data_IF_982994001638
#
_entry.id   IF_982994001638
#
_cell.length_a   1.000
_cell.length_b   1.000
_cell.length_c   1.000
_cell.angle_alpha   90.00
_cell.angle_beta   90.00
_cell.angle_gamma   90.00
#
_symmetry.space_group_name_H-M   'P 1'
#
loop_
_entity.id
_entity.type
_entity.pdbx_description
1 polymer ?
#
# COMPACT_ATOMS: atom_id res chain seq x y z
N UNK A 1 -3.22 13.32 19.09
CA UNK A 1 -2.88 12.72 17.33
C UNK A 1 -1.89 13.67 17.48
N UNK A 2 -0.07 12.99 17.45
CA UNK A 2 0.94 14.11 16.69
C UNK A 2 0.65 14.42 15.27
N UNK A 3 0.51 15.72 15.26
CA UNK A 3 0.46 16.14 13.58
C UNK A 3 2.03 16.49 13.01
N UNK A 4 2.56 16.51 14.23
CA UNK A 4 4.30 17.07 13.55
C UNK A 4 4.68 16.32 12.54
N UNK A 5 4.19 15.13 12.60
CA UNK A 5 4.68 13.52 11.26
C UNK A 5 4.36 14.32 10.39
N UNK A 6 3.08 14.57 9.78
CA UNK A 6 2.87 15.35 8.51
C UNK A 6 3.25 17.04 8.37
N UNK A 7 4.45 17.23 8.63
CA UNK A 7 4.97 18.94 8.58
C UNK A 7 5.63 18.82 7.14
N UNK A 8 5.45 19.66 6.40
CA UNK A 8 4.92 20.90 6.13
C UNK A 8 3.59 21.02 6.16
N UNK A 9 2.59 20.11 5.98
CA UNK A 9 1.35 20.02 5.98
C UNK A 9 0.77 19.67 6.85
N UNK A 10 1.19 19.92 7.75
CA UNK A 10 -0.08 19.67 9.13
C UNK A 10 -1.07 19.83 9.39
N UNK A 11 -1.38 21.04 8.86
CA UNK A 11 -2.58 21.78 9.21
C UNK A 11 -3.53 21.13 8.40
N UNK A 12 -3.06 20.78 7.07
CA UNK A 12 -4.10 20.00 6.00
C UNK A 12 -4.36 18.62 6.58
N UNK A 13 -3.37 17.70 7.59
CA UNK A 13 -3.59 16.80 7.54
C UNK A 13 -4.70 16.94 8.78
N UNK A 14 -4.73 17.34 9.66
CA UNK A 14 -5.84 17.95 10.74
C UNK A 14 -7.28 17.77 10.48
N UNK A 15 -7.08 18.45 9.20
CA UNK A 15 -8.74 18.33 8.80
C UNK A 15 -8.87 17.37 8.20
N UNK A 16 -7.90 16.74 7.19
CA UNK A 16 -8.27 15.46 6.61
C UNK A 16 -7.94 13.81 7.07
N UNK A 17 -7.48 14.13 8.21
CA UNK A 17 -7.47 12.62 9.01
C UNK A 17 -9.09 12.61 9.83
N UNK A 18 -9.75 13.32 10.02
CA UNK A 18 -11.56 12.70 10.24
C UNK A 18 -11.87 12.22 9.23
N UNK A 19 -11.52 11.91 7.93
CA UNK A 19 -12.09 11.55 6.79
C UNK A 19 -11.23 9.89 6.10
N UNK A 20 -10.09 10.29 6.78
CA UNK A 20 -9.04 9.48 6.49
C UNK A 20 -9.26 7.72 6.69
N UNK A 21 -9.86 7.56 7.47
CA UNK A 21 -10.32 6.15 8.22
C UNK A 21 -11.79 6.05 8.85
N UNK A 22 -12.61 4.52 7.92
CA UNK A 22 -13.20 4.20 8.95
C UNK A 22 -13.34 3.38 10.15
N UNK A 23 -14.16 3.24 11.26
CA UNK A 23 -13.70 2.46 12.45
C UNK A 23 -13.52 1.21 11.83
N UNK A 24 -12.44 0.42 11.91
CA UNK A 24 -12.02 -1.01 11.67
C UNK A 24 -11.13 -1.61 12.41
N UNK A 25 -10.89 -2.73 12.55
CA UNK A 25 -10.24 -4.16 13.07
C UNK A 25 -9.04 -3.90 12.45
N UNK A 26 -8.88 -3.32 11.02
CA UNK A 26 -7.53 -4.01 9.95
C UNK A 26 -6.53 -3.13 10.74
N UNK A 27 -5.81 -3.73 11.17
CA UNK A 27 -4.40 -3.19 11.85
C UNK A 27 -3.04 -2.91 10.53
N UNK A 28 -3.76 -3.64 9.24
CA UNK A 28 -2.82 -3.28 8.46
C UNK A 28 -3.05 -2.17 7.99
N UNK A 29 -4.90 -1.16 7.79
CA UNK A 29 -4.63 -0.03 7.66
C UNK A 29 -5.34 0.41 7.98
N UNK A 30 -4.56 1.38 8.59
CA UNK A 30 -4.73 1.57 10.16
C UNK A 30 -3.84 3.14 10.28
N UNK A 31 -3.66 3.95 10.88
CA UNK A 31 -2.92 5.11 10.98
C UNK A 31 -1.92 4.84 11.17
N UNK A 32 -0.66 4.06 11.66
CA UNK A 32 0.37 3.58 11.41
C UNK A 32 0.77 3.56 10.00
N UNK A 33 -0.19 2.83 9.17
CA UNK A 33 -0.09 2.68 7.63
C UNK A 33 0.38 4.06 6.78
N UNK A 34 -1.02 4.87 7.38
CA UNK A 34 -0.98 6.66 6.61
C UNK A 34 0.21 6.79 6.98
N UNK A 35 0.97 6.81 7.83
CA UNK A 35 1.90 7.08 8.43
C UNK A 35 2.96 7.29 7.63
N UNK A 36 3.11 5.86 7.52
CA UNK A 36 4.31 4.86 6.90
C UNK A 36 4.09 4.98 5.41
N UNK A 37 3.17 5.39 4.54
CA UNK A 37 2.58 5.84 3.38
C UNK A 37 3.40 7.09 3.15
N UNK A 38 2.75 7.88 3.78
CA UNK A 38 3.39 9.35 3.96
C UNK A 38 4.97 9.64 4.34
N UNK A 39 5.22 8.93 4.98
CA UNK A 39 7.34 8.77 5.19
C UNK A 39 7.44 8.59 3.87
N UNK A 40 7.02 7.32 3.39
CA UNK A 40 7.30 6.79 1.86
C UNK A 40 7.29 8.35 1.06
N UNK A 41 6.22 8.73 0.64
CA UNK A 41 5.90 9.87 0.19
C UNK A 41 6.88 11.00 -0.02
N UNK A 42 7.13 11.05 1.46
CA UNK A 42 7.92 12.32 1.74
C UNK A 42 9.89 12.34 0.86
N UNK A 43 10.07 10.83 0.92
CA UNK A 43 11.47 10.07 0.42
C UNK A 43 11.45 10.23 -1.32
N UNK A 44 10.17 9.75 -1.72
CA UNK A 44 9.88 9.73 -2.60
C UNK A 44 9.58 11.52 -3.17
N UNK A 45 9.08 11.89 -2.70
CA UNK A 45 8.98 13.58 -3.37
C UNK A 45 10.24 14.68 -3.12
N UNK A 46 11.11 14.36 -1.85
CA UNK A 46 12.45 14.79 -2.41
C UNK A 46 13.31 14.84 -3.30
N UNK A 47 13.24 13.74 -4.34
CA UNK A 47 13.77 13.76 -5.51
C UNK A 47 12.86 13.74 -6.72
N UNK A 48 11.80 13.63 -6.02
CA UNK A 48 11.06 13.47 -7.67
C UNK A 48 10.02 14.44 -7.74
N UNK A 49 9.68 15.61 -6.32
CA UNK A 49 9.21 16.69 -6.36
C UNK A 49 7.38 16.35 -6.64
N UNK A 50 6.62 17.36 -6.90
CA UNK A 50 5.31 17.34 -7.11
C UNK A 50 4.44 17.91 -6.05
N UNK A 51 3.28 17.94 -5.90
CA UNK A 51 2.60 19.30 -4.79
C UNK A 51 2.22 18.24 -3.84
N UNK A 52 2.93 18.69 -2.82
CA UNK A 52 2.56 17.95 -1.30
C UNK A 52 1.34 18.20 -0.85
N UNK A 53 0.31 18.97 -0.82
CA UNK A 53 -0.89 18.82 -0.91
C UNK A 53 -2.35 18.03 -1.67
N UNK A 54 -1.62 17.70 -2.80
CA UNK A 54 -2.67 17.20 -3.54
C UNK A 54 -1.78 15.41 -2.61
N UNK A 55 -0.19 14.87 -2.77
CA UNK A 55 0.35 13.91 -2.38
C UNK A 55 0.01 13.60 -0.98
N UNK A 56 -0.45 14.17 -0.02
CA UNK A 56 -1.12 14.51 1.42
C UNK A 56 -2.37 13.85 1.21
N UNK A 57 -3.08 14.20 0.29
CA UNK A 57 -4.69 14.63 0.39
C UNK A 57 -5.00 12.85 -0.11
N UNK A 58 -4.10 12.74 -1.33
CA UNK A 58 -4.10 11.26 -1.74
C UNK A 58 -4.14 10.13 -1.09
N UNK A 59 -2.44 10.46 0.12
CA UNK A 59 -2.40 9.27 1.08
C UNK A 59 -3.41 9.05 1.99
N UNK A 60 -3.95 10.17 2.44
CA UNK A 60 -5.02 10.42 3.94
C UNK A 60 -5.99 9.64 3.00
N UNK A 61 -6.66 9.86 1.92
CA UNK A 61 -8.07 9.26 1.76
C UNK A 61 -7.77 8.02 0.70
N UNK A 62 -6.77 7.65 0.69
CA UNK A 62 -6.67 6.34 -0.78
C UNK A 62 -7.17 5.51 -0.27
N UNK A 63 -7.67 4.65 0.73
CA UNK A 63 -8.48 3.95 1.79
C UNK A 63 -9.26 4.23 2.51
N UNK A 64 -9.81 5.47 2.35
CA UNK A 64 -11.10 6.09 3.00
C UNK A 64 -12.35 5.26 2.57
N UNK A 65 -12.48 4.25 2.11
CA UNK A 65 -13.64 3.58 2.26
C UNK A 65 -13.20 2.00 2.19
N UNK A 66 -13.62 0.99 3.65
CA UNK A 66 -13.19 0.25 4.06
C UNK A 66 -13.86 -1.41 2.85
N UNK A 67 -13.23 -1.54 2.18
CA UNK A 67 -13.70 -2.92 1.46
C UNK A 67 -13.11 -3.94 1.63
N UNK A 68 -13.59 -5.50 2.19
CA UNK A 68 -12.98 -6.63 2.50
C UNK A 68 -12.61 -6.92 1.43
N UNK A 69 -11.30 -7.89 1.93
CA UNK A 69 -10.31 -8.69 0.35
C UNK A 69 -10.88 -9.06 -0.45
N UNK A 70 -12.49 -10.02 0.29
CA UNK A 70 -13.28 -11.41 -0.10
C UNK A 70 -14.29 -10.98 -0.86
N UNK A 71 -14.86 -9.55 -0.42
CA UNK A 71 -16.30 -8.37 -1.62
C UNK A 71 -15.64 -9.06 -3.21
N UNK A 72 -16.70 -9.11 -3.85
CA UNK A 72 -16.83 -8.90 -4.91
C UNK A 72 -16.33 -7.65 -5.69
N UNK A 73 -16.95 -6.16 -4.43
CA UNK A 73 -16.39 -5.09 -4.74
C UNK A 73 -14.92 -4.68 -4.72
N UNK A 74 -14.09 -5.62 -4.22
CA UNK A 74 -12.26 -4.86 -4.27
C UNK A 74 -12.00 -4.50 -5.30
N UNK A 75 -12.68 -4.70 -6.70
CA UNK A 75 -11.52 -4.31 -7.49
C UNK A 75 -11.84 -2.80 -7.71
N UNK A 76 -13.14 -2.95 -7.53
CA UNK A 76 -13.72 -0.87 -7.37
C UNK A 76 -13.63 -0.07 -5.75
N UNK A 77 -12.79 -0.64 -5.23
CA UNK A 77 -12.53 0.11 -3.57
C UNK A 77 -12.11 1.51 -3.93
N UNK A 78 -10.74 1.36 -4.66
CA UNK A 78 -9.99 2.78 -4.81
C UNK A 78 -10.97 3.83 -5.58
N UNK A 79 -12.14 3.57 -6.41
CA UNK A 79 -12.79 4.17 -7.11
C UNK A 79 -13.76 5.05 -6.75
N UNK A 80 -14.44 4.46 -5.27
CA UNK A 80 -15.10 4.36 -4.24
C UNK A 80 -14.30 5.46 -3.27
N UNK A 81 -13.66 5.23 -2.85
CA UNK A 81 -12.34 6.03 -1.84
C UNK A 81 -12.10 7.20 -3.08
N UNK A 82 -11.98 7.17 -4.47
CA UNK A 82 -11.85 8.41 -5.24
C UNK A 82 -12.84 9.17 -5.26
N UNK A 83 -14.07 8.74 -5.49
CA UNK A 83 -15.55 9.61 -5.23
C UNK A 83 -15.98 10.09 -3.79
N UNK A 84 -15.47 9.59 -2.74
CA UNK A 84 -15.49 10.09 -1.67
C UNK A 84 -14.84 11.33 -1.34
N UNK A 85 -13.36 10.85 -1.28
CA UNK A 85 -12.25 11.72 -1.81
C UNK A 85 -12.57 13.14 -2.65
N UNK A 86 -12.82 13.24 -3.30
CA UNK A 86 -13.89 14.52 -4.49
C UNK A 86 -14.96 14.97 -3.78
N UNK A 87 -15.83 14.01 -2.78
CA UNK A 87 -17.07 15.00 -1.97
C UNK A 87 -16.55 15.56 -0.98
N UNK A 88 -15.48 15.17 -0.10
CA UNK A 88 -14.74 15.61 0.86
C UNK A 88 -13.83 16.87 0.52
N UNK A 89 -13.24 16.67 -0.49
CA UNK A 89 -12.39 18.31 -1.00
C UNK A 89 -13.17 19.26 -1.57
N UNK A 90 -14.40 18.88 -2.28
CA UNK A 90 -15.42 19.66 -2.81
C UNK A 90 -16.06 20.23 -1.84
N UNK A 91 -16.43 19.87 -0.49
CA UNK A 91 -16.67 20.32 0.57
C UNK A 91 -15.85 21.13 1.65
N UNK A 92 -14.79 21.05 1.23
CA UNK A 92 -13.59 22.18 1.83
C UNK A 92 -12.90 23.27 0.86
N UNK A 93 -13.97 23.48 -0.57
CA UNK A 93 -13.62 24.44 -1.53
C UNK A 93 -12.48 24.09 -1.92
N UNK A 94 -11.78 22.98 -2.22
CA UNK A 94 -10.62 22.87 -2.65
C UNK A 94 -10.89 23.58 -4.53
N UNK A 95 -10.14 23.78 -5.50
CA UNK A 95 -9.64 23.74 -6.24
C UNK A 95 -10.06 22.52 -7.64
N UNK A 96 -10.87 22.37 -8.52
CA UNK A 96 -11.32 21.24 -9.39
C UNK A 96 -9.67 20.49 -9.57
N UNK A 97 -9.38 21.33 -10.16
CA UNK A 97 -7.92 20.90 -10.92
C UNK A 97 -7.21 19.74 -9.82
N UNK A 98 -6.96 19.82 -8.55
CA UNK A 98 -6.40 19.45 -8.00
C UNK A 98 -7.36 18.49 -7.34
N UNK A 99 -8.16 18.49 -6.97
CA UNK A 99 -9.09 17.61 -6.88
C UNK A 99 -9.37 16.55 -7.42
N UNK A 100 -9.65 16.89 -8.82
CA UNK A 100 -9.23 15.63 -9.88
C UNK A 100 -8.14 15.03 -9.86
N UNK A 101 -6.35 15.77 -9.83
CA UNK A 101 -5.79 15.17 -9.80
C UNK A 101 -5.17 13.71 -8.34
N UNK A 102 -5.60 14.34 -6.71
CA UNK A 102 -6.09 13.36 -6.16
C UNK A 102 -6.81 11.99 -6.80
N UNK A 103 -8.56 12.45 -6.89
CA UNK A 103 -8.94 11.64 -7.42
C UNK A 103 -8.56 11.02 -8.04
N UNK A 104 -7.31 11.19 -9.39
CA UNK A 104 -6.57 9.91 -9.81
C UNK A 104 -5.49 9.65 -9.62
N UNK A 105 -5.02 10.13 -8.27
CA UNK A 105 -3.99 9.14 -7.59
C UNK A 105 -4.31 8.21 -6.69
N UNK A 106 -5.48 8.73 -6.38
CA UNK A 106 -6.29 7.22 -4.97
C UNK A 106 -6.86 6.59 -6.27
N UNK A 107 -7.74 6.79 -7.05
CA UNK A 107 -8.32 5.55 -8.25
C UNK A 107 -6.59 4.68 -8.57
N UNK A 108 -5.32 5.07 -8.77
CA UNK A 108 -4.64 4.76 -9.18
C UNK A 108 -3.64 3.98 -8.71
N UNK A 109 -3.46 4.24 -7.31
CA UNK A 109 -2.73 3.48 -6.25
C UNK A 109 -2.90 2.18 -6.34
N UNK A 110 -4.36 1.63 -6.42
CA UNK A 110 -4.35 0.18 -6.14
C UNK A 110 -3.94 -0.77 -7.06
N UNK A 111 -3.08 -1.99 -6.71
CA UNK A 111 -2.92 -2.82 -7.23
C UNK A 111 -4.04 -3.34 -7.71
N UNK A 112 -4.86 -3.87 -7.83
CA UNK A 112 -5.96 -4.38 -8.03
C UNK A 112 -6.74 -3.45 -9.28
N UNK A 113 -6.98 -2.60 -8.80
CA UNK A 113 -7.76 -1.83 -9.66
C UNK A 113 -6.98 -1.71 -11.22
N UNK A 114 -5.73 -1.52 -11.46
CA UNK A 114 -4.25 -1.75 -12.66
C UNK A 114 -4.80 -0.65 -13.53
N UNK A 115 -4.88 0.80 -12.98
CA UNK A 115 -5.25 2.06 -13.77
C UNK A 115 -3.94 2.56 -13.61
N UNK A 116 -3.45 2.81 -14.88
CA UNK A 116 -1.77 3.51 -15.06
C UNK A 116 -2.08 5.25 -14.16
N UNK A 117 -1.14 5.16 -13.44
CA UNK A 117 -1.18 6.14 -12.91
C UNK A 117 -0.14 7.55 -14.28
N UNK A 118 -0.68 8.47 -14.39
CA UNK A 118 -0.25 9.87 -15.63
C UNK A 118 0.52 10.86 -14.80
N UNK A 119 -0.10 11.48 -13.73
CA UNK A 119 0.82 12.90 -12.92
C UNK A 119 1.80 12.01 -11.94
N UNK A 120 2.70 13.20 -11.92
CA UNK A 120 3.80 12.58 -11.10
C UNK A 120 3.03 12.11 -9.61
N UNK A 121 2.10 12.96 -9.00
CA UNK A 121 1.75 12.61 -7.88
C UNK A 121 0.96 10.97 -7.79
N UNK A 122 0.22 11.20 -8.92
CA UNK A 122 -0.69 9.68 -8.91
C UNK A 122 0.92 8.40 -8.70
N UNK A 123 2.31 8.67 -9.31
CA UNK A 123 2.93 7.40 -9.53
C UNK A 123 3.81 7.46 -8.58
N UNK A 124 4.43 8.65 -7.32
CA UNK A 124 4.82 8.90 -6.15
C UNK A 124 3.58 8.07 -5.16
N UNK A 125 2.43 8.20 -5.33
CA UNK A 125 1.32 7.65 -4.27
C UNK A 125 1.33 6.17 -4.32
N UNK A 126 1.26 5.65 -5.85
CA UNK A 126 1.37 4.26 -6.04
C UNK A 126 2.64 3.24 -5.44
N UNK A 127 3.69 4.00 -5.88
CA UNK A 127 4.85 3.74 -5.71
C UNK A 127 5.02 3.80 -3.48
N UNK A 128 4.90 4.78 -2.95
CA UNK A 128 4.88 4.80 -2.01
C UNK A 128 4.03 3.98 -0.93
N UNK A 129 2.24 3.57 -1.57
CA UNK A 129 1.81 2.32 -1.18
C UNK A 129 2.48 1.10 -0.91
N UNK A 130 2.88 1.22 -2.42
CA UNK A 130 3.41 -0.35 -3.02
C UNK A 130 4.96 -0.49 -2.06
N UNK A 131 5.88 0.29 -1.87
CA UNK A 131 6.61 -0.02 -0.94
C UNK A 131 6.84 -0.09 0.94
N UNK A 132 5.21 0.22 1.08
CA UNK A 132 4.52 -0.48 2.09
C UNK A 132 4.39 -2.15 2.58
N UNK A 133 4.27 -2.33 1.02
CA UNK A 133 4.42 -4.17 0.87
C UNK A 133 5.47 -4.45 0.85
N UNK A 134 6.79 -4.10 0.82
CA UNK A 134 7.72 -4.46 0.48
C UNK A 134 9.16 -5.00 1.96
N UNK A 135 9.84 -5.07 1.68
CA UNK A 135 10.64 -5.69 2.95
C UNK A 135 10.36 -6.47 4.18
N UNK A 136 10.78 -6.46 5.04
CA UNK A 136 10.80 -6.60 6.49
C UNK A 136 9.03 -6.28 6.68
N UNK A 137 8.57 -4.85 6.25
CA UNK A 137 7.05 -4.40 6.84
C UNK A 137 6.38 -5.41 6.06
N UNK A 138 6.74 -5.74 4.68
CA UNK A 138 5.42 -6.65 4.07
C UNK A 138 5.95 -8.05 4.60
N UNK A 139 6.55 -8.20 4.85
CA UNK A 139 6.95 -9.70 5.67
C UNK A 139 5.81 -9.60 6.65
N UNK A 140 6.09 -8.66 7.69
CA UNK A 140 5.02 -8.40 8.98
C UNK A 140 3.45 -8.49 8.53
N UNK A 141 3.31 -7.86 7.72
CA UNK A 141 2.13 -7.45 6.88
C UNK A 141 1.13 -9.04 6.69
N UNK A 142 2.25 -9.47 5.55
CA UNK A 142 1.72 -10.85 5.19
C UNK A 142 1.67 -11.83 6.56
N UNK A 143 2.21 -11.96 7.29
CA UNK A 143 1.67 -13.15 8.20
C UNK A 143 0.40 -12.19 9.41
N UNK A 144 0.38 -11.28 9.43
CA UNK A 144 -0.35 -11.05 9.96
C UNK A 144 -2.15 -11.10 9.30
N UNK A 145 -1.78 -10.12 7.93
CA UNK A 145 -2.78 -10.81 7.24
C UNK A 145 -3.82 -12.34 6.79
N UNK A 146 -2.47 -13.39 7.08
CA UNK A 146 -2.39 -14.47 6.69
C UNK A 146 -2.97 -15.37 7.89
N UNK A 147 -2.65 -14.93 9.71
CA UNK A 147 -3.35 -14.78 10.42
C UNK A 147 -4.82 -14.58 10.69
N UNK A 148 -5.27 -13.67 10.48
CA UNK A 148 -6.59 -12.96 10.29
C UNK A 148 -7.33 -14.08 8.98
N UNK A 149 -6.25 -14.31 8.46
CA UNK A 149 -7.72 -15.14 7.47
C UNK A 149 -7.35 -16.92 7.89
N UNK A 150 -6.93 -17.06 9.06
CA UNK A 150 -6.89 -18.18 9.22
C UNK A 150 -6.01 -19.16 8.35
N UNK A 151 -4.88 -18.72 7.34
CA UNK A 151 -4.01 -19.30 6.70
C UNK A 151 -2.61 -20.11 7.39
N UNK A 152 -2.66 -21.12 7.15
CA UNK A 152 -1.29 -22.02 7.33
C UNK A 152 0.08 -20.97 7.38
N UNK A 153 1.28 -20.99 7.74
CA UNK A 153 2.37 -20.20 7.60
C UNK A 153 3.17 -21.18 6.05
N UNK A 154 3.06 -22.39 5.62
CA UNK A 154 3.55 -23.21 4.87
C UNK A 154 2.31 -24.61 4.83
N UNK A 155 2.60 -25.21 3.67
CA UNK A 155 2.58 -26.29 3.21
C UNK A 155 3.74 -27.68 4.17
N UNK A 156 3.10 -28.17 5.11
CA UNK A 156 4.00 -29.12 5.65
C UNK A 156 4.60 -30.18 4.60
N UNK A 157 3.76 -30.39 3.96
CA UNK A 157 4.37 -31.77 3.05
C UNK A 157 5.01 -30.71 1.97
N UNK A 158 5.04 -29.94 1.35
CA UNK A 158 5.78 -29.47 -0.07
C UNK A 158 5.41 -27.68 0.27
N UNK A 159 6.24 -27.51 1.58
CA UNK A 159 6.68 -25.85 1.59
C UNK A 159 6.86 -25.21 0.45
N UNK A 160 7.73 -25.25 -0.69
CA UNK A 160 7.74 -24.56 -2.05
C UNK A 160 6.91 -24.78 -3.11
N UNK A 161 6.10 -25.83 -3.36
CA UNK A 161 4.94 -25.72 -4.18
C UNK A 161 5.31 -26.38 -5.19
N UNK A 162 6.39 -27.73 -5.03
CA UNK A 162 7.16 -27.98 -6.14
C UNK A 162 6.30 -29.07 -6.61
N UNK A 163 4.99 -29.41 -6.61
CA UNK A 163 4.63 -30.83 -6.92
C UNK A 163 2.70 -30.21 -6.83
N UNK A 164 2.82 -29.07 -6.12
CA UNK A 164 1.30 -28.39 -6.10
C UNK A 164 1.40 -27.26 -7.20
N UNK A 165 -0.05 -26.10 -7.53
CA UNK A 165 -0.06 -25.02 -7.20
C UNK A 165 0.15 -24.23 -6.24
N UNK A 166 0.24 -23.02 -6.27
CA UNK A 166 0.77 -21.98 -5.52
C UNK A 166 -0.92 -21.84 -5.03
N UNK A 167 -1.22 -21.94 -3.64
CA UNK A 167 -2.36 -21.50 -2.99
C UNK A 167 -2.75 -20.54 -1.72
N UNK A 168 -2.24 -18.92 -2.51
CA UNK A 168 -2.30 -17.95 -1.68
C UNK A 168 -2.85 -18.07 -0.16
N UNK A 169 -4.12 -18.15 -0.18
CA UNK A 169 -5.11 -17.98 0.42
C UNK A 169 -5.25 -18.95 1.78
N UNK A 170 -4.47 -20.28 1.54
CA UNK A 170 -4.04 -21.36 2.17
C UNK A 170 -3.18 -21.35 2.66
N UNK A 171 -2.29 -20.89 2.19
CA UNK A 171 -0.32 -21.10 3.02
C UNK A 171 0.34 -19.39 2.35
N UNK A 172 0.39 -19.08 3.71
CA UNK A 172 1.24 -17.74 3.92
C UNK A 172 2.57 -17.88 2.72
N UNK A 173 3.20 -18.69 2.73
CA UNK A 173 4.21 -18.34 2.16
C UNK A 173 4.09 -18.64 0.40
N UNK A 174 3.23 -19.27 0.14
CA UNK A 174 2.95 -18.89 -1.53
C UNK A 174 2.85 -17.79 -2.19
N UNK A 175 2.02 -17.11 -0.89
CA UNK A 175 1.79 -15.17 -1.25
C UNK A 175 3.09 -14.55 -1.24
N UNK A 176 4.20 -15.01 -1.25
CA UNK A 176 5.26 -14.39 -1.45
C UNK A 176 5.81 -14.48 -2.99
N UNK A 177 5.65 -15.84 -3.38
CA UNK A 177 5.93 -16.23 -4.92
C UNK A 177 4.36 -15.80 -5.52
N UNK A 178 3.41 -16.09 -5.32
CA UNK A 178 2.53 -15.32 -6.31
C UNK A 178 2.65 -14.10 -6.53
N UNK A 179 2.88 -12.90 -5.38
CA UNK A 179 2.74 -11.68 -5.25
C UNK A 179 3.94 -10.87 -4.82
N UNK A 180 4.60 -10.68 -3.79
CA UNK A 180 5.37 -10.04 -3.53
C UNK A 180 6.91 -10.36 -3.94
N UNK A 181 7.27 -11.03 -4.58
CA UNK A 181 8.71 -11.02 -4.75
C UNK A 181 8.05 -10.75 -6.86
N UNK A 182 7.42 -9.83 -7.04
CA UNK A 182 6.94 -9.32 -7.84
C UNK A 182 6.96 -7.96 -8.15
N UNK A 183 6.41 -7.42 -6.99
CA UNK A 183 5.99 -6.17 -6.50
C UNK A 183 6.85 -5.08 -6.58
N UNK A 184 8.53 -5.47 -7.08
CA UNK A 184 9.15 -4.23 -7.34
C UNK A 184 9.68 -4.36 -8.90
N UNK A 185 8.77 -4.96 -9.52
CA UNK A 185 9.13 -4.48 -10.90
C UNK A 185 8.05 -3.50 -11.65
N UNK A 186 7.12 -3.05 -10.83
CA UNK A 186 5.97 -2.10 -11.02
C UNK A 186 5.98 -0.62 -10.52
N UNK A 187 7.20 -0.54 -10.14
CA UNK A 187 7.19 1.18 -9.75
C UNK A 187 7.76 1.93 -10.74
N UNK A 188 6.82 3.25 -10.59
CA UNK A 188 6.80 4.17 -11.53
C UNK A 188 7.39 5.39 -11.74
N UNK A 189 8.60 5.37 -10.24
CA UNK A 189 9.78 6.80 -10.49
C UNK A 189 11.11 5.94 -10.11
N UNK A 190 12.42 6.75 -10.66
CA UNK A 190 13.58 6.61 -10.48
C UNK A 190 13.82 5.85 -9.00
N UNK A 191 13.47 6.75 -8.37
CA UNK A 191 13.65 6.26 -6.42
C UNK A 191 13.21 5.51 -5.90
N UNK A 192 11.54 5.31 -6.52
CA UNK A 192 10.70 4.39 -6.17
C UNK A 192 11.15 3.15 -6.49
N UNK A 193 12.03 2.64 -7.68
CA UNK A 193 12.45 1.87 -7.90
C UNK A 193 13.70 0.98 -7.58
N UNK A 194 14.51 2.37 -6.94
CA UNK A 194 15.91 1.81 -6.20
C UNK A 194 15.50 1.51 -5.00
N UNK A 195 14.67 2.31 -3.91
CA UNK A 195 13.72 1.69 -2.76
C UNK A 195 13.48 0.34 -3.10
N UNK A 196 12.45 0.74 -4.08
CA UNK A 196 11.73 -0.99 -3.69
C UNK A 196 13.12 -2.16 -4.40
N UNK A 197 13.86 -2.44 -4.63
CA UNK A 197 15.26 -2.84 -5.38
C UNK A 197 15.69 -3.59 -3.90
N UNK A 198 16.31 -2.29 -2.70
CA UNK A 198 16.59 -2.17 -1.77
C UNK A 198 15.33 -3.37 -0.62
N UNK A 199 14.58 -2.93 -0.69
CA UNK A 199 13.33 -3.65 0.17
C UNK A 199 13.11 -5.13 -0.60
N UNK A 200 13.36 -5.01 -1.62
CA UNK A 200 13.45 -6.95 -2.31
C UNK A 200 14.30 -7.46 -2.13
N UNK A 201 15.80 -6.95 -2.25
CA UNK A 201 16.22 -8.18 -1.20
C UNK A 201 16.76 -8.23 -0.03
N UNK A 202 15.82 -6.90 0.74
CA UNK A 202 15.43 -7.58 2.12
C UNK A 202 14.35 -8.96 2.29
N UNK A 203 13.25 -8.50 1.63
CA UNK A 203 12.41 -9.74 1.35
C UNK A 203 13.30 -11.30 0.62
N UNK A 204 13.99 -11.26 0.13
CA UNK A 204 14.57 -12.60 -0.53
C UNK A 204 15.51 -13.18 0.53
N UNK A 205 16.42 -12.47 1.36
CA UNK A 205 17.02 -12.97 2.53
C UNK A 205 15.96 -13.06 3.93
N UNK A 206 14.90 -12.33 3.91
CA UNK A 206 14.17 -13.49 5.07
C UNK A 206 13.41 -14.73 4.57
N UNK A 207 12.69 -14.54 3.06
CA UNK A 207 12.57 -16.00 2.58
C UNK A 207 13.65 -17.23 2.67
N UNK A 208 14.82 -17.04 2.28
CA UNK A 208 16.25 -17.65 2.46
C UNK A 208 16.09 -18.06 4.02
N UNK A 209 16.38 -17.30 4.72
CA UNK A 209 16.47 -17.48 6.00
C UNK A 209 15.45 -18.66 6.98
N UNK A 210 13.92 -18.25 6.47
CA UNK A 210 12.85 -18.65 7.27
C UNK A 210 13.06 -20.26 6.15
N UNK A 211 13.32 -20.82 5.19
CA UNK A 211 13.72 -21.75 4.29
C UNK A 211 14.53 -22.90 5.35
N UNK A 212 15.73 -21.97 5.95
CA UNK A 212 16.77 -22.51 6.33
C UNK A 212 16.08 -23.11 7.96
N UNK A 213 15.32 -22.13 8.69
CA UNK A 213 15.08 -22.56 10.12
C UNK A 213 14.09 -23.59 9.70
N UNK A 214 13.08 -23.88 9.00
CA UNK A 214 12.35 -25.12 8.43
C UNK A 214 12.91 -25.99 7.69
N UNK A 215 14.30 -26.30 7.65
CA UNK A 215 14.93 -27.30 7.49
C UNK A 215 14.73 -27.75 5.69
N UNK A 216 14.56 -26.81 4.61
CA UNK A 216 14.29 -27.18 3.40
C UNK A 216 15.35 -26.23 2.33
N UNK A 217 16.53 -25.55 3.18
CA UNK A 217 17.62 -24.69 2.41
C UNK A 217 18.79 -26.05 1.68
#
# INVERSE_FOLDING_TARGET
MNLEFFTPVAALAAELLPHALEPSDDGAHDLAHLQRVWHNVRTLHDEEGGDLEVLLAAVLLHDCVAIEKNSPLRSQASRLAAEKASAVLAGMNWPTAKTSEVAHAIEAHSFSANITPRTREAKIVQDADRLDSLGMLGVARTFYIAGRMGSALYDPQDPEAKARDYDDKRFCLDHFQTKLLHLADGFQTATGQRLAQIRHQRLKGFMEQFKEEIGIA
#
